data_IF_235000144290
#
_entry.id   IF_235000144290
#
_cell.length_a   1.000
_cell.length_b   1.000
_cell.length_c   1.000
_cell.angle_alpha   90.00
_cell.angle_beta   90.00
_cell.angle_gamma   90.00
#
_symmetry.space_group_name_H-M   'P 1'
#
loop_
_entity.id
_entity.type
_entity.pdbx_description
1 polymer ?
#
# COMPACT_ATOMS: atom_id res chain seq x y z
N UNK A 1 12.86 10.88 21.28
CA UNK A 1 12.06 9.41 20.36
C UNK A 1 10.66 9.63 20.22
N UNK A 2 10.06 10.28 19.71
CA UNK A 2 9.97 9.89 17.96
C UNK A 2 8.66 10.13 17.31
N UNK A 3 7.74 11.03 17.26
CA UNK A 3 6.42 11.26 16.73
C UNK A 3 6.19 10.57 15.51
N UNK A 4 7.25 9.64 15.28
CA UNK A 4 6.89 9.20 13.86
C UNK A 4 5.92 8.03 13.98
N UNK A 5 5.79 7.41 15.13
CA UNK A 5 4.94 6.00 15.21
C UNK A 5 3.42 6.09 16.03
N UNK A 6 2.81 7.83 16.00
CA UNK A 6 2.08 7.53 16.79
C UNK A 6 0.44 7.72 15.23
N UNK A 7 -0.55 7.16 15.87
CA UNK A 7 -1.24 6.40 15.45
C UNK A 7 -2.37 7.72 14.65
N UNK A 8 -1.69 9.02 14.89
CA UNK A 8 -2.36 10.10 15.00
C UNK A 8 -1.40 10.92 14.42
N UNK A 9 -2.03 12.04 13.15
CA UNK A 9 -1.34 13.12 12.70
C UNK A 9 -2.35 14.20 12.70
N UNK A 10 -1.58 15.59 13.15
CA UNK A 10 -2.69 16.77 13.46
C UNK A 10 -2.04 17.45 12.24
N UNK A 11 -3.05 18.34 11.77
CA UNK A 11 -2.39 20.21 11.10
C UNK A 11 -3.26 20.90 11.35
N UNK A 12 -3.20 22.17 10.79
CA UNK A 12 -3.31 23.15 10.37
C UNK A 12 -3.89 24.07 9.44
N UNK A 13 -5.10 24.41 9.09
CA UNK A 13 -5.65 25.13 7.99
C UNK A 13 -5.90 26.27 7.86
N UNK A 14 -5.52 27.66 7.35
CA UNK A 14 -5.58 28.67 7.14
C UNK A 14 -6.89 28.86 6.50
N UNK A 15 -7.92 29.94 6.76
CA UNK A 15 -9.26 29.75 6.02
C UNK A 15 -9.61 31.72 6.12
N UNK A 16 -9.34 32.18 4.95
CA UNK A 16 -9.02 33.46 4.81
C UNK A 16 -10.52 33.87 4.83
N UNK A 17 -12.20 33.30 4.69
CA UNK A 17 -13.34 33.62 4.56
C UNK A 17 -13.51 33.39 5.80
N UNK A 18 -12.71 32.79 6.94
CA UNK A 18 -13.29 32.56 8.26
C UNK A 18 -13.43 31.01 8.66
N UNK A 19 -12.93 30.67 9.84
CA UNK A 19 -12.65 29.24 10.42
C UNK A 19 -14.54 28.36 10.21
N UNK A 20 -15.64 29.25 10.61
CA UNK A 20 -16.72 28.42 10.80
C UNK A 20 -17.30 28.23 9.19
N UNK A 21 -17.35 29.13 8.74
CA UNK A 21 -18.14 29.19 7.44
C UNK A 21 -17.00 27.56 6.24
N UNK A 22 -15.61 27.86 6.63
CA UNK A 22 -14.45 26.60 6.13
C UNK A 22 -15.26 25.57 6.74
N UNK A 23 -15.52 25.12 7.63
CA UNK A 23 -15.95 24.18 8.55
C UNK A 23 -17.67 23.94 7.32
N UNK A 24 -18.21 24.62 7.46
CA UNK A 24 -19.68 24.20 6.79
C UNK A 24 -19.51 24.28 5.57
N UNK A 25 -18.60 23.93 5.13
CA UNK A 25 -18.41 23.57 3.34
C UNK A 25 -17.73 22.05 3.56
N UNK A 26 -16.56 22.28 4.49
CA UNK A 26 -16.29 20.80 4.57
C UNK A 26 -17.77 19.72 4.98
N UNK A 27 -18.38 20.25 5.79
CA UNK A 27 -19.68 19.62 6.55
C UNK A 27 -20.19 19.43 5.08
N UNK A 28 -20.46 20.10 4.26
CA UNK A 28 -21.59 20.06 3.43
C UNK A 28 -20.53 19.18 1.95
N UNK A 29 -19.84 19.53 1.88
CA UNK A 29 -19.05 18.37 1.07
C UNK A 29 -18.85 17.02 1.86
N UNK A 30 -18.96 16.61 2.69
CA UNK A 30 -19.26 15.66 3.52
C UNK A 30 -20.52 14.60 3.06
N UNK A 31 -21.66 15.63 3.62
CA UNK A 31 -22.61 15.27 3.23
C UNK A 31 -23.18 14.80 1.62
N UNK A 32 -22.65 15.95 0.98
CA UNK A 32 -23.20 15.68 -0.92
C UNK A 32 -22.33 14.44 -1.18
N UNK A 33 -21.22 14.03 -0.82
CA UNK A 33 -20.41 12.99 -0.47
C UNK A 33 -19.57 13.25 -2.08
N UNK A 34 -18.76 14.66 -1.70
CA UNK A 34 -17.76 15.08 -2.87
C UNK A 34 -16.34 15.73 -2.34
N UNK A 35 -16.62 15.02 -0.48
CA UNK A 35 -14.76 15.52 -0.29
C UNK A 35 -13.83 14.71 -1.05
N UNK A 36 -14.03 13.05 -0.62
CA UNK A 36 -13.37 11.73 -1.10
C UNK A 36 -13.93 11.74 -2.39
N UNK A 37 -13.16 11.04 -3.49
CA UNK A 37 -13.63 10.59 -4.91
C UNK A 37 -14.95 9.49 -4.79
N UNK A 38 -15.67 9.89 -4.69
CA UNK A 38 -16.63 8.32 -4.75
C UNK A 38 -16.82 7.58 -6.10
N UNK A 39 -16.27 7.40 -6.97
CA UNK A 39 -16.43 6.41 -8.00
C UNK A 39 -16.58 4.90 -7.61
N UNK A 40 -16.08 4.76 -6.40
CA UNK A 40 -16.43 3.27 -6.11
C UNK A 40 -17.65 3.61 -4.98
N UNK A 41 -18.39 2.91 -4.37
CA UNK A 41 -19.31 2.71 -3.46
C UNK A 41 -18.73 2.10 -2.50
N UNK A 42 -17.44 1.44 -2.43
CA UNK A 42 -16.73 1.23 -1.09
C UNK A 42 -16.36 2.06 -0.34
N UNK A 43 -16.48 3.28 -0.54
CA UNK A 43 -15.36 4.55 0.07
C UNK A 43 -16.36 5.19 0.33
N UNK A 44 -16.90 5.13 1.88
CA UNK A 44 -18.03 5.72 2.63
C UNK A 44 -17.18 6.55 4.31
N UNK A 45 -18.01 7.72 4.46
CA UNK A 45 -17.60 8.10 5.22
C UNK A 45 -18.99 8.97 6.15
N UNK A 46 -18.91 9.00 7.34
CA UNK A 46 -19.90 9.13 8.20
C UNK A 46 -19.96 10.44 9.34
N UNK A 47 -20.72 11.20 9.15
CA UNK A 47 -20.45 12.39 10.52
C UNK A 47 -21.34 12.14 11.55
N UNK A 48 -20.22 11.65 12.64
CA UNK A 48 -20.44 11.60 14.26
C UNK A 48 -20.84 12.33 14.74
N UNK A 49 -20.04 13.34 14.76
CA UNK A 49 -20.57 14.95 15.50
C UNK A 49 -20.44 16.04 14.68
N UNK A 50 -21.73 16.95 14.43
CA UNK A 50 -21.32 18.25 13.69
C UNK A 50 -22.47 19.73 14.07
N UNK A 51 -20.93 20.69 14.49
CA UNK A 51 -21.69 22.35 14.85
C UNK A 51 -21.03 23.14 14.39
N UNK A 52 -21.53 24.60 14.82
CA UNK A 52 -20.46 25.75 14.36
C UNK A 52 -19.16 25.79 14.53
N UNK A 53 -18.71 24.80 15.21
CA UNK A 53 -17.46 24.71 15.57
C UNK A 53 -16.29 23.83 15.67
N UNK A 54 -17.48 22.35 15.63
CA UNK A 54 -16.47 21.48 15.61
C UNK A 54 -17.30 20.45 14.61
N UNK A 55 -16.44 19.46 13.68
CA UNK A 55 -16.61 18.54 13.15
C UNK A 55 -15.95 17.22 13.22
N UNK A 56 -16.94 15.96 13.51
CA UNK A 56 -15.80 14.83 13.74
C UNK A 56 -17.04 13.74 12.36
N UNK A 57 -15.83 12.71 11.61
CA UNK A 57 -16.45 12.59 10.44
C UNK A 57 -15.74 10.71 10.60
N UNK A 58 -16.22 9.93 10.43
CA UNK A 58 -15.74 8.30 10.69
C UNK A 58 -15.71 7.63 9.57
N UNK A 59 -14.71 6.86 8.86
CA UNK A 59 -15.03 5.71 8.11
C UNK A 59 -16.38 4.97 8.24
N UNK A 60 -16.83 4.55 7.44
CA UNK A 60 -18.24 3.75 7.42
C UNK A 60 -18.18 2.09 7.62
N UNK A 61 -17.05 1.79 7.31
CA UNK A 61 -16.84 0.42 7.00
C UNK A 61 -15.18 0.47 7.05
N UNK A 62 -15.02 -0.75 7.02
CA UNK A 62 -13.39 -1.66 6.88
C UNK A 62 -12.85 -1.45 5.94
N UNK A 63 -13.30 -1.23 4.80
CA UNK A 63 -13.01 -1.33 3.38
C UNK A 63 -12.34 -0.12 3.42
N UNK A 64 -13.45 1.01 3.66
CA UNK A 64 -12.98 2.43 4.03
C UNK A 64 -11.37 3.24 4.96
N UNK A 65 -11.94 2.29 5.81
CA UNK A 65 -10.41 1.88 6.98
C UNK A 65 -9.49 1.61 6.61
N UNK A 66 -9.25 0.58 5.97
CA UNK A 66 -7.69 0.02 5.28
C UNK A 66 -7.62 0.98 3.98
N UNK A 67 -8.31 1.06 3.64
CA UNK A 67 -7.83 1.68 1.47
C UNK A 67 -7.19 2.98 1.37
N UNK A 68 -8.17 4.06 2.45
CA UNK A 68 -7.94 5.70 2.23
C UNK A 68 -7.10 5.43 3.63
N UNK A 69 -7.00 4.88 4.65
CA UNK A 69 -6.14 4.88 6.06
C UNK A 69 -6.36 5.82 6.93
N UNK A 70 -7.65 7.04 7.09
CA UNK A 70 -8.35 7.74 7.46
C UNK A 70 -9.43 7.14 8.14
N UNK A 71 -9.41 7.13 9.46
CA UNK A 71 -10.27 6.14 10.83
C UNK A 71 -11.14 7.03 11.37
N UNK A 72 -10.84 8.13 11.85
CA UNK A 72 -12.09 9.22 12.52
C UNK A 72 -11.02 10.37 12.65
N UNK A 73 -11.56 11.33 11.95
CA UNK A 73 -11.01 12.37 11.32
C UNK A 73 -11.77 14.17 12.71
N UNK A 74 -11.41 14.48 13.35
CA UNK A 74 -11.95 15.84 14.18
C UNK A 74 -11.03 17.25 13.85
N UNK A 75 -12.06 17.83 13.22
CA UNK A 75 -11.82 19.12 13.00
C UNK A 75 -12.65 20.20 14.11
N UNK A 76 -12.00 21.18 14.62
CA UNK A 76 -12.42 22.48 14.89
C UNK A 76 -11.78 23.56 14.35
N UNK A 77 -12.74 25.15 15.04
CA UNK A 77 -12.03 25.98 14.56
C UNK A 77 -10.91 26.52 15.51
N UNK A 78 -10.22 27.21 14.95
CA UNK A 78 -9.20 27.91 15.73
C UNK A 78 -8.57 29.39 15.80
N UNK A 79 -9.01 30.01 16.30
CA UNK A 79 -8.61 31.47 16.24
C UNK A 79 -9.39 32.11 15.29
N UNK A 80 -10.55 32.11 14.54
CA UNK A 80 -11.29 32.57 13.80
C UNK A 80 -11.06 32.67 12.19
N UNK A 81 -9.80 32.52 11.97
CA UNK A 81 -9.27 32.39 10.50
C UNK A 81 -8.46 30.81 10.72
N UNK A 82 -8.57 29.43 11.18
CA UNK A 82 -7.90 28.28 11.16
C UNK A 82 -8.99 27.22 11.19
N UNK A 83 -8.58 26.20 10.92
CA UNK A 83 -9.19 24.66 11.15
C UNK A 83 -7.69 24.21 11.70
N UNK A 84 -7.85 23.73 13.28
CA UNK A 84 -7.26 22.59 13.80
C UNK A 84 -8.02 21.18 12.97
N UNK A 85 -7.24 20.35 12.54
CA UNK A 85 -7.24 19.03 12.35
C UNK A 85 -6.97 18.06 12.91
N UNK A 86 -7.05 16.49 13.71
CA UNK A 86 -6.59 15.14 14.29
C UNK A 86 -7.11 14.59 13.41
N UNK A 87 -6.17 13.54 13.11
CA UNK A 87 -6.78 11.87 12.40
C UNK A 87 -5.67 10.86 12.88
N UNK A 88 -6.92 9.76 13.13
CA UNK A 88 -6.39 8.75 13.31
C UNK A 88 -5.96 7.64 12.36
N UNK A 89 -5.18 6.64 12.60
CA UNK A 89 -4.94 5.82 11.22
C UNK A 89 -4.84 4.40 11.70
N UNK A 90 -4.99 4.26 13.37
CA UNK A 90 -5.20 3.08 13.96
C UNK A 90 -5.41 1.69 13.78
N UNK A 91 -6.31 1.39 13.10
CA UNK A 91 -7.20 0.47 12.04
C UNK A 91 -6.36 -0.13 11.27
N UNK A 92 -5.67 0.62 10.33
CA UNK A 92 -4.64 0.57 9.15
C UNK A 92 -3.39 0.18 9.71
N UNK A 93 -2.84 0.55 10.69
CA UNK A 93 -2.12 0.12 11.49
C UNK A 93 -2.05 -1.50 11.56
N UNK A 94 -3.40 -1.64 12.82
CA UNK A 94 -3.57 -2.85 12.88
C UNK A 94 -3.38 -3.82 11.30
N UNK A 95 -4.17 -3.45 10.67
CA UNK A 95 -4.15 -3.87 8.99
C UNK A 95 -2.78 -4.23 8.73
N UNK A 96 -1.54 -3.28 8.92
CA UNK A 96 -0.60 -3.79 8.31
C UNK A 96 0.32 -4.99 9.35
N UNK A 97 0.02 -5.06 10.75
CA UNK A 97 0.54 -5.86 11.52
C UNK A 97 -0.16 -6.98 11.24
N UNK A 98 -1.40 -7.08 10.92
CA UNK A 98 -2.20 -8.56 10.89
C UNK A 98 -1.78 -9.03 9.08
N UNK A 99 -1.43 -8.21 8.46
CA UNK A 99 -1.51 -8.76 7.18
C UNK A 99 -0.18 -9.55 7.77
N UNK A 100 1.49 -8.72 7.76
CA UNK A 100 2.39 -9.49 8.43
C UNK A 100 2.76 -10.54 9.34
N UNK A 101 1.71 -11.01 10.07
CA UNK A 101 1.33 -11.55 11.03
C UNK A 101 0.85 -12.98 10.46
N UNK A 102 -0.35 -12.44 9.16
CA UNK A 102 -0.83 -13.78 8.47
C UNK A 102 0.09 -14.23 7.39
N UNK A 103 0.73 -13.46 6.57
CA UNK A 103 2.25 -13.76 5.89
C UNK A 103 3.27 -14.69 6.45
N UNK A 104 3.58 -14.40 8.21
CA UNK A 104 4.10 -15.13 8.99
C UNK A 104 3.39 -16.31 9.47
N UNK A 105 2.37 -16.44 10.04
CA UNK A 105 1.79 -17.78 10.26
C UNK A 105 1.36 -18.82 9.01
N UNK A 106 1.05 -18.42 7.76
CA UNK A 106 0.76 -18.90 6.79
C UNK A 106 2.75 -19.76 6.46
N UNK A 107 3.69 -18.83 6.52
CA UNK A 107 5.13 -19.69 6.05
C UNK A 107 5.56 -20.11 7.78
N UNK A 108 4.75 -20.28 8.81
CA UNK A 108 5.22 -21.35 9.53
C UNK A 108 4.52 -22.24 9.33
N UNK A 109 3.16 -22.61 9.25
CA UNK A 109 2.22 -23.43 9.26
C UNK A 109 3.09 -23.81 7.91
N UNK A 110 3.25 -23.64 6.94
CA UNK A 110 4.38 -24.43 5.51
C UNK A 110 5.06 -25.28 6.04
N UNK A 111 5.99 -24.51 7.05
CA UNK A 111 7.13 -25.34 7.80
C UNK A 111 6.79 -26.99 8.35
N UNK A 112 5.98 -26.32 9.36
CA UNK A 112 5.32 -27.43 10.69
C UNK A 112 4.71 -28.61 9.56
N UNK A 113 3.97 -28.64 8.60
CA UNK A 113 2.97 -29.53 7.79
C UNK A 113 3.93 -30.31 6.68
N UNK A 114 4.86 -29.48 6.74
CA UNK A 114 6.00 -30.44 5.46
C UNK A 114 7.19 -30.26 5.93
N UNK A 115 7.28 -31.22 6.96
CA UNK A 115 9.39 -31.39 7.49
C UNK A 115 9.88 -31.69 5.72
N UNK A 116 9.71 -32.39 4.83
CA UNK A 116 10.19 -32.44 3.43
C UNK A 116 10.77 -30.82 3.18
N UNK A 117 9.96 -29.71 3.25
CA UNK A 117 10.09 -28.79 2.72
C UNK A 117 11.06 -28.15 3.36
N UNK A 118 11.34 -28.33 4.82
CA UNK A 118 12.35 -27.58 5.57
C UNK A 118 13.38 -28.41 5.11
N UNK A 119 14.15 -29.65 4.99
CA UNK A 119 14.93 -30.62 4.70
C UNK A 119 15.48 -30.32 3.12
N UNK A 120 14.65 -30.18 1.77
CA UNK A 120 15.17 -29.88 0.59
C UNK A 120 15.70 -28.31 0.86
N UNK A 121 14.90 -27.24 1.71
CA UNK A 121 15.67 -25.77 1.27
C UNK A 121 16.70 -25.73 2.41
N UNK A 122 17.47 -26.27 2.80
CA UNK A 122 18.90 -26.23 4.09
C UNK A 122 19.59 -27.14 3.34
N UNK A 123 19.67 -28.20 2.00
CA UNK A 123 20.21 -29.31 2.30
C UNK A 123 20.72 -29.80 3.25
N UNK A 124 20.11 -30.25 4.50
CA UNK A 124 20.08 -30.83 5.74
C UNK A 124 20.87 -30.11 6.82
N UNK A 125 21.17 -28.84 6.33
CA UNK A 125 21.29 -28.17 7.78
C UNK A 125 20.51 -27.84 8.53
N UNK A 126 20.35 -28.16 10.03
CA UNK A 126 19.36 -28.39 10.97
C UNK A 126 19.14 -26.59 11.36
N UNK A 127 20.07 -25.90 11.39
CA UNK A 127 19.88 -24.30 11.51
C UNK A 127 19.66 -23.72 10.62
N UNK A 128 19.51 -23.86 9.25
CA UNK A 128 18.68 -23.15 8.40
C UNK A 128 17.29 -22.84 8.09
N UNK A 129 16.61 -23.74 8.60
CA UNK A 129 15.32 -22.85 8.93
C UNK A 129 15.03 -21.78 9.74
N UNK A 130 15.63 -22.03 10.70
CA UNK A 130 15.42 -20.80 11.76
C UNK A 130 15.73 -19.56 11.50
N UNK A 131 16.90 -19.28 10.66
CA UNK A 131 17.77 -18.14 10.26
C UNK A 131 16.79 -17.30 9.08
N UNK A 132 16.09 -18.35 8.34
CA UNK A 132 15.38 -18.36 7.12
C UNK A 132 13.90 -17.46 7.85
N UNK A 133 13.56 -18.44 8.59
CA UNK A 133 12.09 -17.41 9.45
C UNK A 133 12.43 -16.32 10.14
N UNK A 134 13.49 -16.41 10.98
CA UNK A 134 14.11 -14.86 11.77
C UNK A 134 14.26 -13.77 10.50
N UNK A 135 14.85 -14.30 9.33
CA UNK A 135 14.89 -12.95 8.50
C UNK A 135 13.36 -12.65 8.28
N UNK A 136 12.87 -13.80 7.80
CA UNK A 136 11.45 -13.22 7.26
C UNK A 136 10.74 -12.69 8.60
N UNK A 137 10.92 -13.11 9.45
CA UNK A 137 10.09 -12.49 10.71
C UNK A 137 10.26 -11.03 10.90
N UNK A 138 11.54 -10.80 10.74
CA UNK A 138 12.22 -9.40 11.01
C UNK A 138 11.78 -8.84 10.07
N UNK A 139 12.14 -9.32 8.25
CA UNK A 139 11.41 -8.41 7.49
C UNK A 139 9.96 -7.87 7.54
N UNK A 140 9.02 -9.35 7.81
CA UNK A 140 7.67 -8.53 7.87
C UNK A 140 6.97 -7.82 8.93
N UNK A 141 7.55 -7.99 10.22
CA UNK A 141 6.93 -7.51 11.23
C UNK A 141 7.94 -6.04 11.56
N UNK A 142 9.35 -6.00 10.87
CA UNK A 142 9.79 -4.76 11.43
C UNK A 142 10.09 -3.78 10.08
N UNK A 143 10.60 -4.36 9.39
CA UNK A 143 10.87 -3.98 8.10
C UNK A 143 10.18 -3.12 7.16
N UNK A 144 9.15 -3.92 6.77
CA UNK A 144 8.11 -3.91 5.70
C UNK A 144 7.09 -2.68 6.60
N UNK A 145 6.86 -3.34 8.06
CA UNK A 145 5.90 -2.78 8.40
C UNK A 145 5.98 -1.09 8.92
N UNK A 146 7.47 -1.00 9.10
CA UNK A 146 7.65 0.26 9.05
C UNK A 146 7.89 1.13 7.63
N UNK A 147 8.51 0.36 6.59
CA UNK A 147 8.16 1.39 5.17
C UNK A 147 6.34 1.71 5.20
N UNK A 148 5.87 0.94 5.46
CA UNK A 148 4.08 1.23 5.45
C UNK A 148 4.00 2.55 6.14
N UNK A 149 4.16 2.10 7.28
CA UNK A 149 4.11 3.31 8.21
C UNK A 149 4.89 4.66 7.86
N UNK A 150 5.91 5.02 7.35
CA UNK A 150 6.55 5.64 7.08
C UNK A 150 6.11 6.47 5.72
N UNK A 151 5.90 5.94 4.82
CA UNK A 151 4.74 6.23 3.43
C UNK A 151 3.60 6.41 3.72
N UNK A 152 2.32 5.82 4.59
CA UNK A 152 1.12 6.45 4.66
C UNK A 152 1.06 7.86 5.23
N UNK A 153 1.65 8.05 6.67
CA UNK A 153 1.32 9.57 6.70
C UNK A 153 1.44 10.14 6.17
N UNK A 154 2.64 10.84 5.51
CA UNK A 154 2.78 11.76 4.52
C UNK A 154 1.83 11.75 3.57
N UNK A 155 1.02 10.72 2.95
CA UNK A 155 0.25 10.52 1.70
C UNK A 155 -1.07 10.96 2.04
N UNK A 156 -1.45 10.14 3.00
CA UNK A 156 -2.50 10.27 3.75
C UNK A 156 -3.00 12.18 4.65
N UNK A 157 -1.81 12.66 5.03
CA UNK A 157 -2.62 14.03 5.28
C UNK A 157 -2.22 14.48 4.09
N UNK A 158 -1.10 14.87 3.03
CA UNK A 158 -1.41 15.37 1.91
C UNK A 158 -2.41 15.29 1.13
N UNK A 159 -3.20 13.71 1.20
CA UNK A 159 -4.10 13.53 0.51
C UNK A 159 -5.51 14.37 1.11
N UNK A 160 -5.86 14.15 2.26
CA UNK A 160 -6.24 15.05 3.31
C UNK A 160 -7.11 16.21 2.92
N UNK A 161 -5.61 17.31 3.30
CA UNK A 161 -5.25 18.65 3.34
C UNK A 161 -5.62 19.52 2.05
N UNK A 162 -5.35 18.07 1.28
CA UNK A 162 -5.39 18.89 -0.04
C UNK A 162 -6.96 19.30 -0.43
N UNK A 163 -7.63 18.18 -0.29
CA UNK A 163 -9.00 18.11 -0.53
C UNK A 163 -9.58 18.79 0.28
N UNK A 164 -9.42 18.86 1.49
CA UNK A 164 -9.51 20.04 2.47
C UNK A 164 -9.16 21.65 2.03
N UNK A 165 -8.47 21.66 1.69
CA UNK A 165 -8.29 23.49 1.00
C UNK A 165 -9.14 23.48 -0.38
N UNK A 166 -9.25 22.27 -1.18
CA UNK A 166 -10.14 22.31 -2.43
C UNK A 166 -11.62 22.86 -2.07
N UNK A 167 -11.97 21.89 -1.26
CA UNK A 167 -13.05 22.47 -0.61
C UNK A 167 -13.64 23.77 0.37
N UNK A 168 -12.63 24.26 0.77
CA UNK A 168 -12.36 25.46 1.82
C UNK A 168 -12.57 25.98 0.75
N UNK A 169 -11.83 26.21 -0.60
CA UNK A 169 -11.54 27.47 -1.40
C UNK A 169 -12.94 27.61 -2.66
N UNK A 170 -13.82 26.87 -2.19
CA UNK A 170 -15.59 26.72 -3.21
C UNK A 170 -14.85 25.74 -4.45
N UNK A 171 -13.60 25.18 -4.71
CA UNK A 171 -13.20 24.46 -5.89
C UNK A 171 -13.69 22.81 -5.92
N UNK A 172 -14.05 22.65 -6.90
CA UNK A 172 -14.45 21.47 -7.41
C UNK A 172 -13.29 20.45 -6.68
N UNK A 173 -12.73 19.58 -5.33
CA UNK A 173 -11.53 18.95 -5.06
C UNK A 173 -11.66 18.01 -5.48
N UNK A 174 -11.85 17.40 -6.86
CA UNK A 174 -11.70 16.53 -7.74
C UNK A 174 -11.30 17.48 -9.53
N UNK A 175 -11.45 18.83 -9.00
CA UNK A 175 -10.92 19.92 -10.09
C UNK A 175 -9.90 21.06 -9.73
N UNK A 176 -9.99 20.56 -8.36
CA UNK A 176 -8.66 21.51 -7.88
C UNK A 176 -6.74 21.15 -8.45
N UNK A 177 -6.36 21.99 -8.54
CA UNK A 177 -4.44 21.34 -8.68
C UNK A 177 -4.26 20.24 -8.12
N UNK A 178 -5.37 20.06 -6.91
CA UNK A 178 -4.66 18.56 -5.91
C UNK A 178 -5.57 17.56 -6.53
N UNK A 179 -6.54 17.43 -6.57
CA UNK A 179 -7.74 16.90 -7.44
C UNK A 179 -6.35 16.10 -8.99
N UNK A 180 -6.00 17.42 -9.33
CA UNK A 180 -4.61 17.14 -10.09
C UNK A 180 -3.20 16.40 -9.74
N UNK A 181 -3.15 16.55 -8.22
CA UNK A 181 -2.08 16.46 -7.66
C UNK A 181 -2.51 15.08 -7.09
N UNK A 182 -3.30 14.65 -6.84
CA UNK A 182 -4.06 13.00 -7.14
C UNK A 182 -3.47 12.61 -8.52
N UNK A 183 -3.55 13.04 -9.64
CA UNK A 183 -3.20 13.11 -10.46
C UNK A 183 -1.75 13.21 -11.01
N UNK A 184 -0.91 14.08 -10.18
CA UNK A 184 0.37 14.68 -10.59
C UNK A 184 1.58 14.70 -9.16
N UNK A 185 0.88 14.18 -7.85
CA UNK A 185 2.16 13.94 -6.76
C UNK A 185 2.86 12.55 -7.14
N UNK A 186 2.70 11.99 -8.79
CA UNK A 186 3.14 10.96 -8.42
C UNK A 186 5.01 10.87 -8.10
N UNK A 187 6.00 10.47 -7.66
CA UNK A 187 7.30 10.45 -8.01
C UNK A 187 7.86 10.17 -9.29
N UNK A 188 9.05 10.45 -9.81
CA UNK A 188 9.78 10.08 -10.97
C UNK A 188 10.64 10.76 -10.91
N UNK A 189 12.16 9.38 -10.96
CA UNK A 189 13.33 9.55 -10.88
C UNK A 189 13.98 8.86 -11.69
N UNK A 190 15.01 9.41 -12.70
CA UNK A 190 15.48 8.56 -13.25
C UNK A 190 17.06 8.47 -13.46
N UNK A 191 18.30 7.65 -13.40
CA UNK A 191 19.37 7.95 -12.96
C UNK A 191 19.77 7.95 -14.68
N UNK A 192 20.91 8.99 -14.19
CA UNK A 192 21.95 9.52 -15.74
C UNK A 192 22.89 8.10 -16.23
N UNK A 193 23.40 7.33 -15.70
CA UNK A 193 23.76 6.09 -15.72
C UNK A 193 22.88 5.20 -16.66
N UNK A 194 23.03 4.47 -17.59
CA UNK A 194 22.23 3.79 -18.45
C UNK A 194 23.44 2.74 -18.48
N UNK A 195 22.91 1.29 -19.34
CA UNK A 195 23.03 -0.15 -19.12
C UNK A 195 22.44 -0.13 -20.58
N UNK A 196 22.87 -0.61 -21.68
CA UNK A 196 22.05 -1.17 -22.69
C UNK A 196 20.82 -0.52 -23.03
N UNK A 197 21.42 1.05 -23.14
CA UNK A 197 20.34 2.21 -23.35
C UNK A 197 19.42 2.14 -22.21
N UNK A 198 18.95 1.26 -21.43
CA UNK A 198 17.88 1.47 -19.67
C UNK A 198 18.74 2.75 -18.86
N UNK A 199 18.26 3.62 -18.17
CA UNK A 199 18.69 3.84 -16.61
C UNK A 199 19.02 2.64 -15.66
N UNK A 200 19.58 2.73 -15.22
CA UNK A 200 20.33 2.15 -13.93
C UNK A 200 19.20 1.90 -13.00
N UNK A 201 18.62 3.22 -12.58
CA UNK A 201 17.43 2.78 -11.64
C UNK A 201 16.56 4.27 -12.01
N UNK A 202 15.24 3.41 -12.18
CA UNK A 202 14.08 4.16 -12.37
C UNK A 202 12.73 4.42 -12.04
N UNK A 203 12.31 5.33 -11.15
CA UNK A 203 11.12 5.44 -9.99
C UNK A 203 10.26 6.10 -10.91
N UNK A 204 9.01 5.49 -10.94
CA UNK A 204 7.83 5.81 -11.00
C UNK A 204 6.74 5.41 -10.49
N UNK A 205 6.37 6.55 -9.12
CA UNK A 205 5.02 6.24 -8.39
C UNK A 205 4.19 6.66 -8.63
N UNK A 206 2.71 6.37 -7.98
CA UNK A 206 1.75 6.84 -8.58
C UNK A 206 1.45 7.99 -9.48
N UNK A 207 0.22 8.79 -9.67
CA UNK A 207 0.11 9.72 -11.06
C UNK A 207 0.70 10.94 -10.90
N UNK A 208 1.40 11.24 -12.35
CA UNK A 208 2.20 12.49 -12.80
C UNK A 208 2.37 12.20 -14.37
N UNK A 209 2.11 13.87 -14.47
CA UNK A 209 2.42 14.11 -15.60
C UNK A 209 1.43 13.43 -16.54
N UNK A 210 -0.09 13.60 -16.24
CA UNK A 210 -1.43 13.14 -16.58
C UNK A 210 -1.04 11.84 -16.70
N UNK A 211 -0.52 10.78 -16.47
CA UNK A 211 -0.81 9.37 -16.15
C UNK A 211 -0.97 8.99 -14.76
N UNK A 212 -2.35 8.29 -14.99
CA UNK A 212 -2.78 7.79 -13.70
C UNK A 212 -2.05 6.51 -12.48
N UNK A 213 -0.82 6.09 -13.39
CA UNK A 213 -0.29 5.30 -12.64
C UNK A 213 1.45 5.55 -13.40
N UNK A 214 2.26 5.24 -12.40
CA UNK A 214 3.56 5.39 -13.06
C UNK A 214 4.04 4.48 -13.14
N UNK A 215 5.19 4.34 -14.94
CA UNK A 215 5.41 3.21 -15.30
C UNK A 215 6.94 3.54 -15.10
N UNK A 216 7.59 2.74 -14.57
CA UNK A 216 8.81 2.70 -14.08
C UNK A 216 9.84 1.39 -15.42
N UNK A 217 10.82 1.90 -16.36
CA UNK A 217 11.56 0.97 -17.05
C UNK A 217 13.01 1.23 -16.54
N UNK A 218 13.88 0.51 -16.28
CA UNK A 218 15.48 0.59 -16.13
C UNK A 218 15.78 -0.97 -15.09
N UNK A 219 16.95 -0.70 -15.82
CA UNK A 219 17.74 -2.13 -14.43
C UNK A 219 17.24 -2.66 -13.36
N UNK A 220 16.96 -1.17 -12.66
CA UNK A 220 16.62 -1.18 -11.22
C UNK A 220 14.96 -0.08 -11.70
N UNK A 221 13.66 -1.16 -11.66
CA UNK A 221 12.72 -0.54 -12.09
C UNK A 221 11.74 -0.37 -10.44
N UNK A 222 11.54 0.66 -9.86
CA UNK A 222 10.48 1.08 -8.28
C UNK A 222 8.98 1.68 -9.08
N UNK A 223 7.95 1.05 -9.00
CA UNK A 223 6.84 1.52 -9.72
C UNK A 223 5.38 1.39 -9.42
N UNK A 224 4.14 1.46 -10.23
CA UNK A 224 3.07 1.15 -9.85
C UNK A 224 2.80 -0.06 -11.01
N UNK A 225 3.55 0.19 -12.43
CA UNK A 225 3.84 -0.68 -13.06
C UNK A 225 5.74 -1.02 -12.78
N UNK A 226 6.29 -1.94 -12.70
CA UNK A 226 7.56 -1.75 -12.56
C UNK A 226 8.35 -2.97 -13.99
N UNK A 227 8.68 -2.14 -15.17
CA UNK A 227 9.85 -3.11 -15.89
C UNK A 227 11.11 -3.38 -16.01
N UNK A 228 12.03 -4.01 -15.23
CA UNK A 228 13.44 -4.19 -15.74
C UNK A 228 14.40 -5.19 -15.30
N UNK A 229 15.16 -5.38 -15.27
CA UNK A 229 16.51 -6.53 -14.55
C UNK A 229 15.53 -7.10 -13.13
N UNK A 230 15.66 -5.58 -12.29
CA UNK A 230 15.08 -5.80 -10.96
C UNK A 230 13.38 -5.06 -10.69
N UNK A 231 12.61 -5.71 -10.93
CA UNK A 231 11.07 -5.03 -10.50
C UNK A 231 10.58 -4.79 -9.33
N UNK A 232 9.77 -3.72 -9.02
CA UNK A 232 9.28 -3.84 -7.47
C UNK A 232 7.89 -2.85 -8.08
N UNK A 233 7.03 -3.32 -7.82
CA UNK A 233 5.82 -2.56 -7.94
C UNK A 233 4.39 -3.59 -8.00
N UNK A 234 3.16 -2.89 -8.14
CA UNK A 234 1.59 -3.27 -8.32
C UNK A 234 1.74 -4.35 -9.28
N UNK A 235 2.46 -4.05 -10.40
CA UNK A 235 2.63 -5.03 -11.15
C UNK A 235 4.26 -4.63 -11.93
N UNK A 236 5.04 -5.75 -11.54
CA UNK A 236 6.33 -6.42 -11.86
C UNK A 236 6.74 -6.81 -12.69
N UNK A 237 7.63 -6.60 -13.78
CA UNK A 237 7.47 -7.36 -14.66
C UNK A 237 9.30 -7.43 -14.53
N UNK A 238 10.27 -8.56 -15.01
CA UNK A 238 11.43 -8.51 -14.76
C UNK A 238 12.19 -9.48 -14.63
N UNK A 239 13.40 -10.03 -14.34
CA UNK A 239 14.33 -11.24 -14.04
C UNK A 239 13.90 -11.28 -12.56
N UNK A 240 14.38 -10.35 -12.05
CA UNK A 240 13.19 -10.97 -10.22
C UNK A 240 12.03 -9.51 -10.14
N UNK A 241 11.21 -10.66 -9.87
CA UNK A 241 10.21 -8.84 -10.24
C UNK A 241 9.39 -9.44 -8.96
N UNK A 242 8.82 -8.03 -8.05
CA UNK A 242 8.35 -8.31 -6.59
C UNK A 242 6.96 -7.35 -6.13
N UNK A 243 5.70 -7.60 -6.39
CA UNK A 243 4.70 -6.96 -6.42
C UNK A 243 3.26 -7.70 -6.39
N UNK A 244 2.17 -7.17 -6.72
CA UNK A 244 0.79 -7.92 -6.28
C UNK A 244 0.62 -8.73 -7.52
N UNK A 245 1.05 -8.19 -8.53
CA UNK A 245 1.06 -9.16 -10.01
C UNK A 245 2.67 -8.97 -10.24
N UNK A 246 3.21 -9.96 -10.22
CA UNK A 246 4.52 -10.06 -10.55
C UNK A 246 5.03 -11.37 -11.87
N UNK A 247 6.01 -10.98 -12.91
CA UNK A 247 6.14 -12.22 -13.87
C UNK A 247 7.76 -11.79 -14.13
N UNK A 248 8.21 -12.81 -14.12
CA UNK A 248 9.64 -12.62 -14.25
C UNK A 248 10.84 -13.89 -14.25
N UNK A 249 11.97 -14.10 -14.68
CA UNK A 249 12.78 -15.19 -14.04
C UNK A 249 12.74 -15.37 -12.29
N UNK A 250 12.53 -14.88 -11.42
CA UNK A 250 11.85 -14.65 -10.34
C UNK A 250 10.94 -14.14 -10.03
N UNK A 251 10.00 -14.68 -9.34
CA UNK A 251 8.25 -13.79 -9.27
C UNK A 251 7.94 -14.04 -7.76
N UNK A 252 7.69 -12.90 -7.08
CA UNK A 252 7.45 -13.16 -5.77
C UNK A 252 6.14 -12.05 -5.29
N UNK A 253 4.79 -12.44 -5.24
CA UNK A 253 4.02 -11.83 -5.47
C UNK A 253 2.53 -12.38 -5.16
N UNK A 254 1.49 -11.35 -5.21
CA UNK A 254 0.25 -12.08 -5.08
C UNK A 254 -0.06 -13.06 -6.20
N UNK A 255 0.41 -12.53 -7.19
CA UNK A 255 0.02 -13.55 -8.66
C UNK A 255 1.52 -13.68 -8.80
N UNK A 256 2.52 -14.60 -9.22
CA UNK A 256 3.70 -14.74 -9.03
C UNK A 256 3.49 -15.81 -10.83
N UNK A 257 4.47 -14.85 -11.52
CA UNK A 257 4.48 -16.29 -13.00
C UNK A 257 6.22 -15.61 -13.25
N UNK A 258 6.84 -17.09 -13.36
CA UNK A 258 8.14 -17.23 -13.78
C UNK A 258 9.02 -18.83 -14.27
N UNK A 259 9.69 -18.67 -13.85
CA UNK A 259 10.72 -20.03 -13.76
C UNK A 259 10.64 -20.62 -12.39
N UNK A 260 10.89 -19.22 -11.33
CA UNK A 260 10.92 -19.62 -9.69
C UNK A 260 9.73 -18.73 -9.34
N UNK A 261 8.26 -19.11 -8.95
CA UNK A 261 7.65 -18.30 -8.65
C UNK A 261 6.66 -18.74 -6.74
N UNK A 262 6.78 -17.45 -6.32
CA UNK A 262 6.36 -17.68 -4.94
C UNK A 262 5.22 -16.76 -4.64
N UNK A 263 3.88 -16.78 -4.59
CA UNK A 263 2.67 -16.58 -4.10
C UNK A 263 1.53 -16.78 -4.09
N UNK A 264 0.51 -15.90 -3.85
CA UNK A 264 -0.94 -16.94 -3.80
C UNK A 264 -1.33 -17.26 -4.95
N UNK A 265 -1.33 -16.87 -5.79
CA UNK A 265 -1.13 -17.50 -7.77
C UNK A 265 0.45 -17.99 -7.95
N UNK A 266 0.95 -19.36 -7.98
CA UNK A 266 2.24 -19.01 -8.26
C UNK A 266 2.05 -19.62 -9.65
N UNK A 267 2.26 -19.88 -10.53
CA UNK A 267 2.69 -19.97 -11.86
C UNK A 267 4.24 -20.20 -12.44
N UNK A 268 5.03 -21.60 -12.41
CA UNK A 268 6.35 -21.12 -13.03
C UNK A 268 7.22 -22.35 -13.27
N UNK A 269 8.19 -22.71 -13.70
CA UNK A 269 9.27 -24.21 -14.08
C UNK A 269 8.90 -24.81 -11.93
N UNK A 270 9.44 -23.85 -11.07
CA UNK A 270 9.28 -24.27 -9.61
C UNK A 270 8.03 -23.05 -9.44
N UNK A 271 7.06 -23.58 -8.93
CA UNK A 271 6.21 -22.66 -8.32
C UNK A 271 5.74 -23.10 -7.09
N UNK A 272 5.29 -21.70 -6.06
CA UNK A 272 5.59 -21.92 -4.31
C UNK A 272 4.38 -21.08 -4.21
N UNK A 273 3.09 -21.84 -3.44
CA UNK A 273 2.22 -20.32 -3.44
C UNK A 273 0.51 -21.76 -3.01
N UNK A 274 -0.57 -20.77 -2.78
CA UNK A 274 -1.88 -21.12 -2.46
C UNK A 274 -2.25 -21.93 -3.65
N UNK A 275 -2.35 -21.45 -4.46
CA UNK A 275 -2.60 -21.91 -6.09
C UNK A 275 -1.13 -22.27 -6.51
N UNK A 276 -0.28 -23.70 -7.01
CA UNK A 276 0.74 -23.53 -7.42
C UNK A 276 0.53 -24.49 -8.83
N UNK A 277 1.14 -23.78 -9.82
CA UNK A 277 0.86 -24.72 -11.38
C UNK A 277 2.56 -24.74 -11.55
N UNK A 278 2.98 -25.83 -11.71
CA UNK A 278 4.65 -25.83 -13.08
C UNK A 278 4.71 -27.39 -12.54
N UNK A 279 6.07 -27.37 -12.98
CA UNK A 279 6.76 -28.52 -12.98
C UNK A 279 7.00 -29.17 -11.77
N UNK A 280 7.82 -28.45 -10.94
CA UNK A 280 7.85 -28.33 -9.62
C UNK A 280 6.84 -27.39 -9.10
N UNK A 281 5.73 -28.01 -8.36
CA UNK A 281 4.90 -26.84 -7.60
C UNK A 281 4.47 -27.36 -6.16
N UNK A 282 4.86 -26.51 -5.63
CA UNK A 282 4.25 -26.85 -3.77
C UNK A 282 3.32 -25.97 -3.46
N UNK A 283 1.94 -26.44 -3.03
CA UNK A 283 1.39 -25.52 -2.74
C UNK A 283 0.04 -26.23 -2.33
N UNK A 284 -0.91 -25.24 -1.63
CA UNK A 284 -2.80 -26.08 -1.20
C UNK A 284 -3.17 -26.69 -2.23
N UNK A 285 -3.17 -26.06 -3.85
CA UNK A 285 -3.56 -26.74 -4.66
C UNK A 285 -2.69 -26.85 -5.66
N UNK A 286 -1.68 -28.39 -5.94
CA UNK A 286 -0.46 -28.09 -6.61
C UNK A 286 -1.22 -28.69 -7.78
N UNK A 287 -0.66 -27.95 -9.25
CA UNK A 287 -0.48 -29.13 -10.62
C UNK A 287 0.48 -28.89 -11.28
N UNK A 288 0.81 -30.06 -11.81
CA UNK A 288 1.84 -30.14 -12.60
C UNK A 288 2.82 -31.38 -12.59
N UNK A 289 4.60 -31.62 -13.04
CA UNK A 289 4.74 -32.73 -12.65
C UNK A 289 4.93 -34.00 -11.91
N UNK A 290 5.59 -32.71 -10.81
CA UNK A 290 6.67 -33.07 -9.33
C UNK A 290 6.05 -32.27 -8.73
N UNK A 291 4.62 -32.62 -8.48
CA UNK A 291 3.58 -31.81 -7.39
C UNK A 291 3.75 -32.26 -6.24
N UNK A 292 3.76 -31.28 -5.18
CA UNK A 292 3.49 -31.38 -3.82
C UNK A 292 2.18 -30.56 -3.21
N UNK A 293 1.61 -31.29 -2.96
CA UNK A 293 0.08 -30.62 -2.39
C UNK A 293 -0.26 -31.51 -1.25
N UNK A 294 -0.65 -30.75 0.02
CA UNK A 294 -1.11 -31.44 0.69
C UNK A 294 -2.56 -31.82 0.40
N UNK A 295 -3.09 -33.43 0.10
CA UNK A 295 -4.38 -33.70 -0.27
C UNK A 295 -5.22 -33.07 1.61
N UNK A 296 -6.40 -33.21 0.81
CA UNK A 296 -7.34 -33.00 1.67
C UNK A 296 -7.41 -33.96 2.88
#
# INVERSE_FOLDING_TARGET
MGAWFLPTFEGELETPEGAEEALARVTRALKERRLFPFTSPRWRYEIVESSRNRLRFRAANLATEITIGLNDVFMETYGGRALRYSVSSFKWILYVVALAGGIMAFQGALFLVLPSVGNGMTGGNPGAPVWLLAVSLFFFLVVFSMIMLLVHRPMARRMLEARLRAVIAGTDPDASPEGRFMTNNGYRYRSEATVWGLPLVSIAVGPKDGSLRGVAKGVIAVGDVAVGVVAVGGAAFGGVALGGLAVGALAVGGAALGLTAFGGLAVGLLAFGGLAVGVGAVGGLAIGISTFSPGP
#
